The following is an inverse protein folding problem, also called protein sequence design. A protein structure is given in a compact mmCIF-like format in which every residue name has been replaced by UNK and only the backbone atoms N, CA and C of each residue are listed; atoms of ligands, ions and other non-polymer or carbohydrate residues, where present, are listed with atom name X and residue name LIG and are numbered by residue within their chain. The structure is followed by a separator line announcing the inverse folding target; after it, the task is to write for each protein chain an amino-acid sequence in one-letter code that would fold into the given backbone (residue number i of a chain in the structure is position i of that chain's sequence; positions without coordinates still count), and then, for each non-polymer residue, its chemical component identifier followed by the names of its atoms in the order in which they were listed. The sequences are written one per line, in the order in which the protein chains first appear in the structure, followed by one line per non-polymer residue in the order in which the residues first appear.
data_IF_165304161484
#
_entry.id   IF_165304161484
#
_cell.length_a   1.000
_cell.length_b   1.000
_cell.length_c   1.000
_cell.angle_alpha   90.00
_cell.angle_beta   90.00
_cell.angle_gamma   90.00
#
_symmetry.space_group_name_H-M   'P 1'
#
loop_
_entity.id
_entity.type
_entity.pdbx_description
1 polymer ?
#
# COMPACT_ATOMS: atom_id res chain seq x y z
N UNK A 1 -18.82 16.40 -14.04
CA UNK A 1 -18.40 15.95 -12.43
C UNK A 1 -17.19 16.77 -12.21
N UNK A 2 -17.09 17.62 -11.26
CA UNK A 2 -15.87 18.68 -11.14
C UNK A 2 -14.42 17.82 -11.36
N UNK A 3 -13.97 18.50 -12.62
CA UNK A 3 -12.42 17.58 -12.89
C UNK A 3 -11.37 17.92 -11.66
N UNK A 4 -11.74 18.67 -11.09
CA UNK A 4 -10.68 19.28 -9.95
C UNK A 4 -11.08 17.95 -8.45
N UNK A 5 -12.46 17.87 -8.56
CA UNK A 5 -13.08 16.70 -7.49
C UNK A 5 -12.67 15.44 -8.42
N UNK A 6 -12.36 14.92 -8.90
CA UNK A 6 -11.84 13.61 -9.55
C UNK A 6 -10.88 13.59 -9.23
N UNK A 7 -10.13 14.39 -9.87
CA UNK A 7 -8.08 14.36 -9.15
C UNK A 7 -7.92 14.33 -8.02
N UNK A 8 -8.40 15.01 -7.33
CA UNK A 8 -8.41 14.48 -5.75
C UNK A 8 -8.77 13.62 -5.24
N UNK A 9 -10.01 13.30 -5.56
CA UNK A 9 -10.62 11.72 -5.49
C UNK A 9 -9.35 10.89 -5.74
N UNK A 10 -9.44 10.67 -7.20
CA UNK A 10 -7.92 9.87 -7.73
C UNK A 10 -6.90 9.75 -6.76
N UNK A 11 -6.33 10.78 -6.82
CA UNK A 11 -5.09 11.33 -5.87
C UNK A 11 -5.26 10.54 -3.99
N UNK A 12 -5.91 10.37 -3.68
CA UNK A 12 -6.46 10.34 -2.19
C UNK A 12 -6.78 8.58 -2.19
N UNK A 13 -7.23 7.96 -3.29
CA UNK A 13 -7.52 6.73 -3.39
C UNK A 13 -6.32 5.92 -3.74
N UNK A 14 -5.23 6.40 -4.61
CA UNK A 14 -3.81 6.44 -4.98
C UNK A 14 -3.24 5.99 -3.83
N UNK A 15 -3.04 7.14 -3.07
CA UNK A 15 -2.25 7.16 -1.67
C UNK A 15 -2.91 6.02 -0.77
N UNK A 16 -4.17 6.19 -0.65
CA UNK A 16 -4.58 4.90 0.18
C UNK A 16 -4.10 3.44 -0.26
N UNK A 17 -4.30 3.45 -1.22
CA UNK A 17 -3.89 2.05 -2.14
C UNK A 17 -2.57 1.70 -2.04
N UNK A 18 -1.44 2.83 -2.22
CA UNK A 18 -0.04 2.57 -1.98
C UNK A 18 0.19 2.38 -0.43
N UNK A 19 -0.60 3.14 0.23
CA UNK A 19 -0.13 3.19 1.83
C UNK A 19 -0.58 1.33 2.07
N UNK A 20 -1.76 0.96 1.90
CA UNK A 20 -2.07 -0.48 1.87
C UNK A 20 -0.92 -2.00 1.48
N UNK A 21 -0.99 -1.34 0.16
CA UNK A 21 0.08 -2.14 -0.77
C UNK A 21 1.39 -1.92 0.24
N UNK A 22 2.30 -0.84 1.22
CA UNK A 22 3.01 -1.03 0.95
C UNK A 22 3.35 -1.66 2.76
N UNK A 23 2.07 -1.44 3.20
CA UNK A 23 2.01 -2.14 4.69
C UNK A 23 2.09 -3.28 4.18
N UNK A 24 1.49 -4.35 3.77
CA UNK A 24 1.12 -5.17 3.34
C UNK A 24 2.22 -6.09 3.18
N UNK A 25 3.35 -5.72 1.89
CA UNK A 25 4.41 -6.27 1.23
C UNK A 25 5.79 -6.37 2.75
N UNK A 26 5.27 -4.88 3.27
CA UNK A 26 6.76 -5.46 4.58
C UNK A 26 6.08 -6.44 5.64
N UNK A 27 4.60 -6.31 6.03
CA UNK A 27 4.11 -7.75 6.56
C UNK A 27 4.63 -8.94 6.03
N UNK A 28 4.39 -8.92 4.66
CA UNK A 28 5.01 -10.07 3.88
C UNK A 28 6.24 -10.09 4.04
N UNK A 29 7.14 -9.33 3.66
CA UNK A 29 8.70 -9.58 3.94
C UNK A 29 9.23 -9.91 5.40
N UNK A 30 8.45 -9.74 6.55
CA UNK A 30 8.85 -9.81 8.15
C UNK A 30 8.29 -11.41 8.04
N UNK A 31 7.23 -11.52 7.75
CA UNK A 31 6.85 -13.13 7.68
C UNK A 31 8.07 -14.27 7.11
N UNK A 32 8.43 -13.58 5.48
CA UNK A 32 9.27 -14.55 4.86
C UNK A 32 10.28 -14.53 5.46
N UNK A 33 10.60 -12.73 6.50
CA UNK A 33 12.33 -13.61 6.76
C UNK A 33 12.40 -14.19 8.13
N UNK A 34 11.02 -14.39 8.84
CA UNK A 34 10.71 -15.15 10.09
C UNK A 34 10.80 -16.70 9.56
N UNK A 35 10.13 -17.25 8.59
CA UNK A 35 10.21 -18.31 7.92
C UNK A 35 11.76 -18.73 7.14
N UNK A 36 12.21 -17.82 6.86
CA UNK A 36 13.17 -18.39 5.45
C UNK A 36 14.80 -17.83 6.47
N UNK A 37 14.81 -16.64 7.02
CA UNK A 37 15.89 -16.39 7.27
C UNK A 37 16.15 -16.43 9.14
N UNK A 38 15.18 -16.55 9.24
CA UNK A 38 15.56 -16.65 10.94
C UNK A 38 15.68 -18.54 11.33
N UNK A 39 16.19 -19.61 10.26
CA UNK A 39 16.42 -20.44 10.28
C UNK A 39 17.49 -20.90 10.55
#
# INVERSE_FOLDING_TARGET
MNERLRTWISMALFVVLAGYVGFSAIRLALLLWQRFAAA
#
